data_IF_780435929044
#
_entry.id   IF_780435929044
#
_cell.length_a   1.000
_cell.length_b   1.000
_cell.length_c   1.000
_cell.angle_alpha   90.00
_cell.angle_beta   90.00
_cell.angle_gamma   90.00
#
_symmetry.space_group_name_H-M   'P 1'
#
loop_
_entity.id
_entity.type
_entity.pdbx_description
1 polymer ?
#
# COMPACT_ATOMS: atom_id res chain seq x y z
N UNK A 1 20.19 -12.42 18.36
CA UNK A 1 18.96 -13.52 18.70
C UNK A 1 18.62 -13.47 17.56
N UNK A 2 18.53 -14.95 16.88
CA UNK A 2 18.01 -15.53 15.39
C UNK A 2 16.27 -15.26 15.68
N UNK A 3 15.55 -14.69 14.83
CA UNK A 3 14.02 -14.91 14.75
C UNK A 3 13.46 -15.95 15.04
N UNK A 4 12.75 -16.21 15.91
CA UNK A 4 11.74 -17.29 16.81
C UNK A 4 11.35 -17.65 15.16
N UNK A 5 11.12 -18.61 14.21
CA UNK A 5 10.16 -18.90 13.24
C UNK A 5 8.86 -19.08 14.29
N UNK A 6 7.67 -18.29 13.57
CA UNK A 6 6.97 -18.33 14.02
C UNK A 6 5.72 -16.31 13.95
N UNK A 7 6.84 -15.47 13.91
CA UNK A 7 6.11 -13.99 14.27
C UNK A 7 6.13 -13.48 12.81
N UNK A 8 4.89 -13.13 12.14
CA UNK A 8 4.82 -12.27 10.97
C UNK A 8 3.83 -10.83 10.68
N UNK A 9 4.57 -9.97 10.33
CA UNK A 9 3.74 -8.96 10.06
C UNK A 9 2.56 -8.93 9.03
N UNK A 10 1.46 -9.05 8.97
CA UNK A 10 0.40 -9.12 7.48
C UNK A 10 0.65 -7.57 6.99
N UNK A 11 1.48 -7.37 5.71
CA UNK A 11 0.79 -6.07 5.25
C UNK A 11 0.01 -5.98 4.26
N UNK A 12 -0.94 -4.73 4.14
CA UNK A 12 -1.22 -4.59 2.81
C UNK A 12 -0.73 -3.29 1.88
N UNK A 13 -0.03 -3.66 1.02
CA UNK A 13 1.12 -2.71 0.39
C UNK A 13 0.42 -1.45 -0.28
N UNK A 14 -0.76 -1.15 -0.35
CA UNK A 14 -1.67 -0.49 -1.29
C UNK A 14 -3.29 0.30 -0.42
N UNK A 15 -2.89 0.97 0.38
CA UNK A 15 -4.55 1.25 1.15
C UNK A 15 -4.88 2.97 1.08
N UNK A 16 -6.12 2.59 0.19
CA UNK A 16 -6.36 4.54 0.00
C UNK A 16 -7.56 5.08 1.15
N UNK A 17 -7.70 5.84 1.85
CA UNK A 17 -8.99 6.62 2.83
C UNK A 17 -9.21 7.64 2.05
N UNK A 18 -10.23 7.00 0.87
CA UNK A 18 -10.84 8.00 -0.02
C UNK A 18 -12.20 9.12 0.84
N UNK A 19 -12.22 9.89 0.46
CA UNK A 19 -13.07 11.09 1.37
C UNK A 19 -14.62 10.45 1.28
N UNK A 20 -15.76 9.78 2.11
CA UNK A 20 -16.76 9.13 1.98
C UNK A 20 -16.65 8.10 1.87
N UNK A 21 -15.20 7.78 2.65
CA UNK A 21 -14.92 6.33 3.86
C UNK A 21 -15.19 6.23 4.86
N UNK A 22 -15.89 5.39 5.50
CA UNK A 22 -15.76 5.74 7.15
C UNK A 22 -14.75 4.50 7.40
N UNK A 23 -13.51 5.31 7.83
CA UNK A 23 -12.42 4.99 8.38
C UNK A 23 -12.62 3.67 9.45
N UNK A 24 -13.15 3.45 10.11
CA UNK A 24 -13.89 2.34 10.75
C UNK A 24 -14.47 1.34 10.62
N UNK A 25 -14.78 1.28 9.48
CA UNK A 25 -15.63 0.01 8.55
C UNK A 25 -14.16 -0.53 7.56
N UNK A 26 -13.16 0.56 7.59
CA UNK A 26 -11.53 0.10 6.52
C UNK A 26 -11.37 -0.62 7.95
N UNK A 27 -10.49 -0.15 8.69
CA UNK A 27 -10.57 -0.76 9.49
C UNK A 27 -11.15 -2.53 10.05
N UNK A 28 -12.27 -2.36 10.52
CA UNK A 28 -12.78 -3.34 10.61
C UNK A 28 -12.75 -4.45 9.81
N UNK A 29 -12.96 -3.89 8.09
CA UNK A 29 -12.92 -5.02 7.53
C UNK A 29 -10.99 -5.48 6.74
N UNK A 30 -9.95 -4.58 7.12
CA UNK A 30 -8.77 -4.85 6.84
C UNK A 30 -8.43 -6.41 8.23
N UNK A 31 -8.61 -5.69 9.62
CA UNK A 31 -8.57 -6.85 10.40
C UNK A 31 -9.26 -8.32 10.24
N UNK A 32 -9.89 -8.02 9.55
CA UNK A 32 -11.56 -9.43 9.19
C UNK A 32 -10.20 -10.23 8.57
N UNK A 33 -10.16 -9.27 7.57
CA UNK A 33 -9.64 -9.96 6.09
C UNK A 33 -8.08 -10.34 6.34
N UNK A 34 -7.26 -10.14 6.60
CA UNK A 34 -5.99 -10.04 6.88
C UNK A 34 -6.05 -11.48 8.10
N UNK A 35 -6.90 -11.54 9.35
CA UNK A 35 -6.64 -12.22 9.69
C UNK A 35 -7.14 -14.22 9.54
N UNK A 36 -8.46 -13.46 8.31
CA UNK A 36 -8.55 -14.90 7.70
C UNK A 36 -7.65 -15.04 6.63
N UNK A 37 -6.89 -14.37 5.61
CA UNK A 37 -6.33 -14.99 4.69
C UNK A 37 -4.65 -15.09 5.32
N UNK A 38 -4.60 -14.71 6.11
CA UNK A 38 -2.95 -14.23 7.04
C UNK A 38 -2.82 -15.12 8.57
N UNK A 39 -3.43 -16.17 8.72
CA UNK A 39 -3.60 -16.76 10.35
C UNK A 39 -2.85 -17.18 10.68
N UNK A 40 -1.54 -17.26 10.00
CA UNK A 40 -0.16 -17.51 11.36
C UNK A 40 0.20 -15.78 11.10
N UNK A 41 -0.12 -14.78 10.96
CA UNK A 41 0.12 -13.43 11.16
C UNK A 41 -0.26 -12.72 12.51
N UNK A 42 0.61 -12.53 13.39
CA UNK A 42 0.13 -11.66 14.10
C UNK A 42 0.49 -10.34 14.62
N UNK A 43 0.73 -9.56 13.88
CA UNK A 43 0.20 -8.14 13.76
C UNK A 43 0.01 -7.72 11.72
N UNK A 44 -0.97 -6.73 12.01
CA UNK A 44 -1.65 -6.17 10.75
C UNK A 44 -0.78 -4.90 10.50
N UNK A 45 -0.82 -4.35 8.89
CA UNK A 45 -0.10 -2.99 8.76
C UNK A 45 -1.12 -3.11 7.16
N UNK A 46 -0.99 -1.62 7.49
CA UNK A 46 -1.64 -1.01 6.41
C UNK A 46 -0.79 -0.12 5.80
N UNK A 47 -0.40 0.12 4.30
CA UNK A 47 0.47 1.26 3.83
C UNK A 47 -0.17 2.00 3.26
N UNK A 48 -1.22 2.98 3.84
CA UNK A 48 -1.43 4.01 3.37
C UNK A 48 -0.97 5.21 2.02
N UNK A 49 -1.80 5.27 1.50
CA UNK A 49 -1.54 5.78 -0.05
C UNK A 49 -2.23 7.07 -0.19
N UNK A 50 -1.36 8.27 -0.04
CA UNK A 50 -2.34 9.62 -0.32
C UNK A 50 -1.80 10.16 -1.56
N UNK A 51 -2.68 10.51 -2.53
CA UNK A 51 -2.55 11.61 -3.56
C UNK A 51 -2.11 12.81 -3.37
N UNK A 52 -1.78 13.58 -3.86
CA UNK A 52 -2.00 15.25 -3.63
C UNK A 52 -3.02 15.76 -3.10
N UNK A 53 -4.51 15.32 -3.16
CA UNK A 53 -5.30 15.85 -3.12
C UNK A 53 -6.02 15.30 -1.56
N UNK A 54 -5.42 14.08 -1.37
CA UNK A 54 -6.10 13.40 0.28
C UNK A 54 -5.31 13.90 1.70
N UNK A 55 -5.72 13.94 2.64
CA UNK A 55 -4.93 13.90 3.79
C UNK A 55 -5.66 12.70 5.06
N UNK A 56 -6.08 11.92 4.44
CA UNK A 56 -6.71 10.91 5.95
C UNK A 56 -6.02 10.74 6.92
N UNK A 57 -4.47 10.28 6.61
CA UNK A 57 -3.64 9.91 8.03
C UNK A 57 -3.26 11.62 8.40
N UNK A 58 -3.35 12.23 8.13
CA UNK A 58 -3.35 13.62 9.02
C UNK A 58 -4.42 14.14 9.90
N UNK A 59 -5.80 13.61 9.18
CA UNK A 59 -6.59 13.90 10.18
C UNK A 59 -6.93 12.90 11.29
N UNK A 60 -6.30 11.34 10.64
CA UNK A 60 -6.23 10.44 11.93
C UNK A 60 -5.60 10.68 12.62
N UNK A 61 -4.20 11.43 12.80
CA UNK A 61 -3.48 12.03 13.61
C UNK A 61 -3.13 13.14 14.13
N UNK A 62 -4.56 13.41 13.73
CA UNK A 62 -5.14 15.22 14.51
C UNK A 62 -6.11 14.80 15.27
N UNK A 63 -6.97 13.37 15.55
CA UNK A 63 -8.35 13.55 15.54
C UNK A 63 -9.37 13.74 15.32
N UNK A 64 -9.33 14.21 14.09
CA UNK A 64 -10.35 15.14 13.27
C UNK A 64 -11.03 13.95 12.41
N UNK A 65 -10.51 12.39 12.21
CA UNK A 65 -11.67 12.05 11.51
C UNK A 65 -12.37 11.00 12.57
N UNK A 66 -13.62 10.66 12.48
CA UNK A 66 -14.83 9.98 13.07
C UNK A 66 -13.87 8.28 13.21
N UNK A 67 -14.30 7.76 14.26
CA UNK A 67 -13.42 6.13 14.25
C UNK A 67 -14.34 5.50 15.39
N UNK A 68 -15.33 5.56 14.94
CA UNK A 68 -16.53 4.76 15.71
C UNK A 68 -15.95 3.22 16.47
N UNK A 69 -15.82 2.93 17.33
CA UNK A 69 -14.90 2.33 18.04
C UNK A 69 -13.70 1.77 18.08
N UNK A 70 -12.95 2.63 17.11
CA UNK A 70 -11.74 2.84 17.52
C UNK A 70 -11.08 4.12 17.40
N UNK A 71 -9.63 4.38 17.55
CA UNK A 71 -8.82 5.55 18.07
C UNK A 71 -7.53 5.33 17.99
N UNK A 72 -7.17 6.40 17.40
CA UNK A 72 -5.66 6.03 16.83
C UNK A 72 -4.38 7.02 18.31
N UNK A 73 -3.80 6.53 17.89
CA UNK A 73 -2.32 6.50 19.13
C UNK A 73 -1.06 7.14 17.95
N UNK A 74 -0.40 8.13 18.25
CA UNK A 74 0.51 8.86 17.53
C UNK A 74 1.55 8.19 18.19
N UNK A 75 2.90 8.04 17.25
CA UNK A 75 4.37 7.40 17.96
C UNK A 75 5.17 8.66 18.03
N UNK A 76 5.90 9.01 18.71
CA UNK A 76 6.62 10.10 18.97
C UNK A 76 7.83 9.91 18.43
N UNK A 77 8.45 8.84 18.18
CA UNK A 77 9.60 8.73 17.42
C UNK A 77 10.05 8.44 15.87
N UNK A 78 7.99 8.17 15.82
CA UNK A 78 8.01 8.07 14.09
C UNK A 78 7.07 9.03 13.83
N UNK A 79 6.58 9.89 12.94
CA UNK A 79 5.74 10.53 13.04
C UNK A 79 4.91 10.62 11.77
N UNK A 80 5.26 9.17 10.92
CA UNK A 80 4.82 8.32 9.77
C UNK A 80 4.32 7.28 9.83
N UNK A 81 4.43 6.95 11.31
CA UNK A 81 2.98 5.61 11.66
C UNK A 81 2.43 5.99 12.85
N UNK A 82 1.12 5.18 12.95
CA UNK A 82 -0.11 5.53 14.40
C UNK A 82 -0.24 4.01 14.64
N UNK A 83 -0.53 3.62 15.58
CA UNK A 83 -1.27 2.66 15.48
C UNK A 83 -2.99 2.71 16.17
N UNK A 84 -3.66 2.04 15.03
CA UNK A 84 -5.24 2.07 15.55
C UNK A 84 -5.48 1.00 16.72
N UNK A 85 -6.44 1.14 17.41
CA UNK A 85 -6.58 0.63 18.58
C UNK A 85 -8.05 0.39 18.58
N UNK A 86 -8.69 -0.86 18.81
CA UNK A 86 -10.19 -0.67 18.94
C UNK A 86 -10.33 -1.40 21.08
N UNK A 87 -11.67 -0.82 21.51
CA UNK A 87 -12.04 -1.69 22.76
C UNK A 87 -11.81 -3.16 22.99
N UNK A 88 -11.87 -3.86 21.61
CA UNK A 88 -11.51 -5.42 22.43
C UNK A 88 -10.05 -5.80 21.61
N UNK A 89 -8.95 -5.20 22.12
CA UNK A 89 -7.52 -5.37 21.95
C UNK A 89 -7.05 -5.45 20.11
N UNK A 90 -8.05 -5.49 19.45
CA UNK A 90 -7.42 -5.76 18.03
C UNK A 90 -6.60 -4.30 17.39
N UNK A 91 -5.26 -4.43 16.92
CA UNK A 91 -4.77 -3.61 16.13
C UNK A 91 -3.99 -3.29 15.11
N UNK A 92 -3.63 -1.85 14.49
CA UNK A 92 -3.51 -2.10 13.07
C UNK A 92 -2.49 -1.03 13.44
N UNK A 93 -1.56 -1.08 12.73
CA UNK A 93 -0.20 -0.23 12.21
C UNK A 93 -0.99 0.28 10.84
N UNK A 94 -0.57 1.83 11.17
CA UNK A 94 -1.23 2.94 10.02
C UNK A 94 0.32 3.16 9.59
N UNK A 95 0.61 2.81 8.36
CA UNK A 95 1.99 3.57 7.71
C UNK A 95 1.82 4.78 6.63
N UNK A 96 2.10 5.99 7.15
CA UNK A 96 1.74 7.09 6.19
C UNK A 96 2.56 6.67 4.61
N UNK A 97 2.59 7.06 3.76
CA UNK A 97 2.59 7.20 2.02
C UNK A 97 2.06 7.82 1.08
N UNK A 98 2.71 7.98 -0.04
CA UNK A 98 2.26 8.96 -1.27
C UNK A 98 2.25 7.97 -2.26
N UNK A 99 1.49 9.01 -3.54
CA UNK A 99 1.07 8.46 -4.64
C UNK A 99 1.55 9.37 -5.86
N UNK A 100 2.61 9.79 -6.07
CA UNK A 100 2.98 10.23 -6.69
C UNK A 100 2.69 10.32 -8.53
N UNK A 101 2.25 11.16 -9.53
CA UNK A 101 2.32 10.66 -10.54
C UNK A 101 3.11 11.61 -11.68
N UNK A 102 4.41 10.98 -12.10
CA UNK A 102 5.43 11.50 -12.88
C UNK A 102 4.87 12.38 -14.32
N UNK A 103 5.76 13.00 -14.92
CA UNK A 103 5.21 13.01 -16.13
C UNK A 103 5.19 12.76 -17.09
N UNK A 104 5.48 11.30 -16.73
CA UNK A 104 5.25 9.94 -18.35
C UNK A 104 3.97 9.66 -17.88
N UNK A 105 3.38 9.72 -16.73
CA UNK A 105 2.16 8.92 -16.03
C UNK A 105 2.26 7.39 -15.74
N UNK A 106 3.37 7.08 -15.25
CA UNK A 106 3.93 6.69 -13.88
C UNK A 106 4.02 7.24 -12.76
N UNK A 107 2.48 6.02 -11.92
CA UNK A 107 2.55 6.26 -10.06
C UNK A 107 3.89 5.70 -9.48
N UNK A 108 4.10 6.56 -8.45
CA UNK A 108 5.24 6.09 -7.61
C UNK A 108 4.46 5.76 -6.54
N UNK A 109 4.50 4.81 -5.80
CA UNK A 109 4.33 4.69 -4.41
C UNK A 109 5.41 5.04 -3.31
N UNK A 110 5.11 5.91 -2.22
CA UNK A 110 6.19 6.38 -1.80
C UNK A 110 6.30 5.64 0.02
N UNK A 111 5.78 4.45 0.61
CA UNK A 111 5.32 4.48 2.00
C UNK A 111 6.44 5.11 2.59
N UNK A 112 6.28 4.99 4.28
CA UNK A 112 6.63 5.00 5.22
C UNK A 112 7.61 6.65 5.57
N UNK A 113 6.57 8.14 4.58
CA UNK A 113 6.98 9.29 4.44
C UNK A 113 5.22 9.51 4.24
N UNK A 114 5.66 11.45 5.29
CA UNK A 114 4.42 12.54 5.21
C UNK A 114 5.00 13.74 4.16
N UNK A 115 6.39 13.36 3.96
CA UNK A 115 6.66 14.14 2.59
C UNK A 115 5.70 14.82 1.37
N UNK A 116 5.45 15.55 1.26
CA UNK A 116 4.54 16.06 -0.04
C UNK A 116 5.74 16.05 -1.30
N UNK A 117 5.41 15.35 -2.19
CA UNK A 117 5.72 15.53 -3.32
C UNK A 117 5.01 16.37 -4.39
N UNK A 118 5.39 16.81 -5.66
CA UNK A 118 4.77 17.13 -6.87
C UNK A 118 4.66 16.20 -7.50
N UNK A 119 3.75 16.34 -8.16
CA UNK A 119 2.95 15.29 -9.55
C UNK A 119 4.13 16.44 -10.48
N UNK A 120 3.93 15.57 -11.85
CA UNK A 120 4.35 16.31 -13.44
C UNK A 120 6.18 16.19 -13.21
N UNK A 121 6.90 15.95 -12.13
CA UNK A 121 7.64 15.52 -11.99
C UNK A 121 8.24 14.62 -12.82
N UNK A 122 10.23 14.01 -13.75
CA UNK A 122 10.06 13.08 -14.23
C UNK A 122 10.25 12.02 -13.32
N UNK A 123 9.99 10.59 -13.71
CA UNK A 123 9.74 9.64 -12.96
C UNK A 123 11.45 9.10 -12.27
N UNK A 124 12.63 9.35 -13.12
CA UNK A 124 13.79 9.28 -12.40
C UNK A 124 14.30 10.43 -11.57
N UNK A 125 13.95 11.35 -11.08
CA UNK A 125 13.99 12.72 -10.46
C UNK A 125 13.24 12.11 -9.08
N UNK A 126 12.07 11.90 -9.14
CA UNK A 126 11.11 11.42 -7.84
C UNK A 126 11.93 9.61 -7.42
N UNK A 127 12.31 9.08 -7.98
CA UNK A 127 13.21 7.70 -7.46
C UNK A 127 14.39 8.57 -6.73
N UNK A 128 15.30 9.20 -7.17
CA UNK A 128 16.42 9.78 -6.67
C UNK A 128 15.77 10.73 -5.88
N UNK A 129 14.78 11.63 -5.55
CA UNK A 129 14.67 12.53 -4.70
C UNK A 129 14.06 11.22 -3.30
N UNK A 130 13.10 10.37 -3.40
CA UNK A 130 12.71 9.14 -2.80
C UNK A 130 14.17 8.14 -1.86
N UNK A 131 15.24 8.03 -3.19
CA UNK A 131 16.36 7.25 -2.50
C UNK A 131 17.13 8.37 -1.54
N UNK A 132 17.44 9.38 -1.65
CA UNK A 132 18.03 10.22 -1.33
C UNK A 132 17.72 10.10 0.70
N UNK A 133 16.24 10.25 0.49
CA UNK A 133 15.53 10.15 2.27
C UNK A 133 15.34 8.78 2.41
N UNK A 134 16.13 7.87 1.66
CA UNK A 134 15.97 6.52 2.48
C UNK A 134 14.60 5.69 2.16
N UNK A 135 13.91 6.62 1.45
CA UNK A 135 12.14 6.28 1.23
C UNK A 135 12.24 5.08 0.05
N UNK A 136 11.73 4.07 -0.09
CA UNK A 136 11.09 3.11 -0.97
C UNK A 136 10.25 3.14 -1.66
N UNK A 137 10.49 2.90 -3.22
CA UNK A 137 9.53 3.46 -4.25
C UNK A 137 9.22 1.71 -4.81
N UNK A 138 7.66 2.15 -4.95
CA UNK A 138 6.74 1.08 -5.47
C UNK A 138 6.24 1.37 -6.55
N UNK A 139 6.46 0.79 -7.59
CA UNK A 139 6.04 1.23 -8.78
C UNK A 139 4.40 0.04 -9.01
N UNK A 140 3.39 0.83 -8.79
CA UNK A 140 2.23 -0.10 -9.45
C UNK A 140 1.67 -0.68 -10.27
N UNK A 141 1.60 -1.90 -10.51
CA UNK A 141 0.45 -2.47 -11.77
C UNK A 141 -0.70 -1.44 -11.45
N UNK A 142 -1.01 -1.65 -12.84
CA UNK A 142 -2.71 -1.04 -13.11
C UNK A 142 -2.85 -0.93 -14.56
N UNK A 143 -4.37 -1.65 -14.70
CA UNK A 143 -5.07 -1.86 -16.15
C UNK A 143 -4.80 -0.61 -17.13
N UNK A 144 -3.95 -1.02 -18.11
CA UNK A 144 -3.51 -0.83 -19.32
C UNK A 144 -2.74 0.35 -18.70
N UNK A 145 -1.62 0.77 -17.32
CA UNK A 145 -1.15 1.88 -16.77
C UNK A 145 0.73 1.06 -17.08
N UNK A 146 0.51 -0.66 -17.37
CA UNK A 146 2.22 -0.43 -18.21
C UNK A 146 2.11 -0.81 -19.57
N UNK A 147 1.27 -0.10 -20.24
CA UNK A 147 1.45 -0.75 -22.05
C UNK A 147 1.83 0.60 -22.49
N UNK A 148 2.57 0.06 -23.91
CA UNK A 148 3.41 0.62 -24.72
C UNK A 148 4.37 1.51 -23.67
N UNK A 149 4.76 2.83 -24.18
CA UNK A 149 6.18 3.88 -23.75
C UNK A 149 5.97 3.59 -22.13
N UNK A 150 4.89 3.45 -21.38
CA UNK A 150 5.03 3.74 -20.26
C UNK A 150 5.65 2.12 -19.57
N UNK A 151 4.81 1.20 -20.20
CA UNK A 151 5.37 -0.07 -19.54
C UNK A 151 7.05 -0.65 -19.69
N UNK A 152 7.61 0.08 -21.27
CA UNK A 152 9.24 0.67 -21.56
C UNK A 152 10.06 1.30 -20.57
N UNK A 153 9.34 2.28 -20.35
CA UNK A 153 9.82 3.08 -19.19
C UNK A 153 9.85 2.69 -18.10
N UNK A 154 9.22 1.92 -17.22
CA UNK A 154 8.92 0.77 -16.18
C UNK A 154 10.20 -0.43 -15.95
N UNK A 155 10.33 -0.87 -17.50
CA UNK A 155 11.29 -1.64 -17.75
C UNK A 155 12.17 -1.28 -17.43
N UNK A 156 12.86 -0.38 -17.78
CA UNK A 156 14.00 0.02 -18.03
C UNK A 156 14.49 0.78 -16.51
N UNK A 157 13.36 1.17 -15.62
CA UNK A 157 13.79 1.45 -14.25
C UNK A 157 14.11 0.61 -13.19
N UNK A 158 13.55 -0.31 -13.47
CA UNK A 158 13.66 -1.63 -12.72
C UNK A 158 14.69 -2.80 -13.38
N UNK A 159 15.02 -2.47 -14.91
CA UNK A 159 16.01 -3.34 -14.64
C UNK A 159 17.44 -2.91 -14.44
N UNK A 160 17.54 -1.71 -14.51
CA UNK A 160 18.72 -1.01 -13.81
C UNK A 160 19.22 -1.53 -12.16
N UNK A 161 18.07 -2.08 -11.70
CA UNK A 161 18.27 -2.74 -10.06
C UNK A 161 18.55 -2.07 -9.21
N UNK A 162 18.03 -0.58 -9.07
CA UNK A 162 18.00 0.37 -8.15
C UNK A 162 17.69 -0.16 -7.19
N UNK A 163 18.50 -0.04 -6.06
CA UNK A 163 17.55 -0.66 -4.41
C UNK A 163 16.87 0.42 -3.95
N UNK A 164 15.70 0.01 -3.28
CA UNK A 164 14.28 0.28 -2.71
C UNK A 164 13.59 0.35 -3.73
N UNK A 165 13.75 0.24 -5.38
CA UNK A 165 12.74 0.38 -6.54
C UNK A 165 12.04 -0.92 -6.42
N UNK A 166 11.00 -1.08 -6.00
CA UNK A 166 9.70 -2.32 -6.10
C UNK A 166 8.71 -2.22 -7.24
N UNK A 167 8.01 -2.87 -7.47
CA UNK A 167 6.97 -3.56 -8.32
C UNK A 167 5.68 -3.23 -7.08
N UNK A 168 4.63 -2.69 -7.65
CA UNK A 168 3.19 -3.69 -6.96
C UNK A 168 2.33 -4.28 -7.32
N UNK A 169 1.68 -4.95 -6.61
CA UNK A 169 0.27 -5.26 -7.59
C UNK A 169 -0.66 -5.39 -6.91
N UNK A 170 -1.92 -5.47 -7.37
CA UNK A 170 -2.71 -5.14 -6.29
C UNK A 170 -4.36 -6.08 -6.99
N UNK A 171 -4.95 -6.10 -6.06
CA UNK A 171 -6.69 -6.45 -6.18
C UNK A 171 -7.38 -6.33 -7.69
N UNK A 172 -7.02 -5.43 -7.69
CA UNK A 172 -7.81 -5.33 -9.17
C UNK A 172 -7.70 -5.61 -10.59
N UNK A 173 -6.28 -6.60 -10.52
CA UNK A 173 -5.84 -7.38 -11.64
C UNK A 173 -6.29 -8.75 -12.12
N UNK A 174 -7.60 -8.91 -12.63
CA UNK A 174 -8.38 -10.08 -12.45
C UNK A 174 -7.42 -11.60 -12.56
N UNK A 175 -7.84 -12.68 -11.79
CA UNK A 175 -7.09 -14.11 -11.75
C UNK A 175 -6.58 -14.49 -13.31
N UNK A 176 -7.68 -14.08 -14.25
CA UNK A 176 -7.21 -14.60 -15.24
C UNK A 176 -6.07 -13.81 -16.30
N UNK A 177 -6.08 -12.52 -15.85
CA UNK A 177 -5.06 -11.71 -16.75
C UNK A 177 -3.72 -12.38 -16.05
N UNK A 178 -2.88 -12.55 -17.43
CA UNK A 178 -1.53 -13.56 -17.21
C UNK A 178 -0.46 -11.98 -16.26
N UNK A 179 0.17 -13.16 -15.89
CA UNK A 179 0.88 -12.42 -14.97
C UNK A 179 2.12 -11.65 -15.55
N UNK A 180 2.44 -10.54 -15.16
CA UNK A 180 3.22 -9.60 -15.86
C UNK A 180 4.80 -10.05 -16.12
N UNK A 181 5.26 -10.29 -16.71
CA UNK A 181 6.82 -10.65 -17.07
C UNK A 181 7.89 -9.30 -16.20
N UNK A 182 7.09 -8.11 -16.11
CA UNK A 182 8.43 -7.13 -14.89
C UNK A 182 7.92 -7.90 -13.87
N UNK A 183 7.12 -8.61 -13.28
CA UNK A 183 6.91 -9.09 -11.93
C UNK A 183 8.07 -9.88 -11.79
N UNK A 184 9.02 -10.59 -12.73
CA UNK A 184 10.08 -11.24 -12.32
C UNK A 184 11.60 -10.38 -12.18
N UNK A 185 11.33 -9.04 -12.48
CA UNK A 185 12.52 -8.01 -13.01
C UNK A 185 13.07 -7.75 -11.39
N UNK A 186 11.86 -7.67 -10.56
CA UNK A 186 12.16 -6.76 -8.79
C UNK A 186 10.84 -7.42 -8.25
N UNK A 187 11.22 -7.74 -6.86
CA UNK A 187 10.14 -7.91 -6.00
C UNK A 187 8.50 -7.66 -5.82
N UNK A 188 7.45 -7.95 -5.94
CA UNK A 188 6.04 -7.16 -6.35
C UNK A 188 5.40 -7.18 -4.72
N UNK A 189 5.28 -6.13 -4.87
CA UNK A 189 4.61 -6.03 -3.06
C UNK A 189 2.89 -5.84 -3.53
N UNK A 190 2.15 -7.00 -3.08
CA UNK A 190 0.92 -6.70 -3.32
C UNK A 190 -0.04 -5.93 -2.41
N UNK A 191 -1.15 -5.21 -2.49
CA UNK A 191 -1.93 -4.31 -2.13
C UNK A 191 -3.41 -4.29 -2.22
N UNK A 192 -4.42 -4.07 -1.89
CA UNK A 192 -5.86 -3.95 -1.99
C UNK A 192 -6.42 -3.32 -3.11
N UNK A 193 -5.43 -1.91 -2.91
CA UNK A 193 -5.95 -0.39 -4.04
C UNK A 193 -7.30 -0.06 -4.18
N UNK A 194 -8.26 -0.23 -2.66
CA UNK A 194 -9.11 0.46 -2.94
C UNK A 194 -10.06 1.48 -3.79
N UNK A 195 -10.70 1.26 -4.37
CA UNK A 195 -10.93 2.22 -5.55
C UNK A 195 -12.06 3.13 -4.75
N UNK A 196 -12.77 4.61 -5.65
CA UNK A 196 -13.73 5.17 -4.88
C UNK A 196 -14.68 4.61 -5.27
N UNK A 197 -15.51 3.49 -4.99
CA UNK A 197 -16.47 2.94 -5.45
C UNK A 197 -16.97 2.49 -3.86
N UNK A 198 -18.58 2.17 -3.76
CA UNK A 198 -19.51 1.87 -2.71
C UNK A 198 -18.85 0.51 -2.38
N UNK A 199 -18.64 0.28 -1.24
CA UNK A 199 -18.34 -0.81 -0.56
C UNK A 199 -16.86 -1.64 -0.82
N UNK A 200 -15.77 -0.46 -1.10
CA UNK A 200 -14.58 -0.59 -1.64
C UNK A 200 -13.82 -1.18 -0.62
N UNK A 201 -13.82 -0.67 0.96
CA UNK A 201 -13.72 -0.79 2.17
C UNK A 201 -13.37 -1.86 2.87
N UNK A 202 -14.58 -2.76 2.78
CA UNK A 202 -14.81 -4.09 3.00
C UNK A 202 -14.11 -5.05 2.37
N UNK A 203 -12.95 -4.48 1.23
CA UNK A 203 -12.24 -5.07 0.48
C UNK A 203 -10.61 -5.18 0.98
N UNK A 204 -10.36 -3.72 1.96
CA UNK A 204 -9.00 -3.63 2.56
C UNK A 204 -8.01 -5.07 3.46
N UNK A 205 -7.39 -5.30 3.41
CA UNK A 205 -6.72 -6.18 4.18
C UNK A 205 -6.84 -7.05 3.56
N UNK A 206 -7.42 -7.51 2.42
CA UNK A 206 -7.56 -9.18 1.46
C UNK A 206 -6.55 -9.40 0.47
N UNK A 207 -5.82 -9.10 0.19
CA UNK A 207 -4.18 -9.07 -0.17
C UNK A 207 -2.98 -8.10 0.13
N UNK A 208 -2.15 -8.89 0.33
CA UNK A 208 -0.93 -8.25 0.79
C UNK A 208 0.18 -9.31 0.44
N UNK A 209 1.14 -8.82 1.92
CA UNK A 209 2.47 -9.53 1.86
C UNK A 209 2.73 -9.73 3.55
N UNK A 210 3.65 -10.90 3.55
CA UNK A 210 4.41 -11.40 4.91
C UNK A 210 5.12 -10.61 4.72
N UNK A 211 5.92 -9.79 5.77
CA UNK A 211 7.41 -10.04 6.66
C UNK A 211 7.73 -10.81 7.34
N UNK A 212 8.41 -11.18 7.63
CA UNK A 212 9.18 -11.99 8.82
C UNK A 212 9.31 -11.15 10.24
N UNK A 213 8.73 -11.31 11.60
CA UNK A 213 9.07 -10.76 12.46
C UNK A 213 7.74 -9.72 12.36
N UNK A 214 8.01 -8.71 14.02
CA UNK A 214 7.33 -7.89 14.08
C UNK A 214 7.86 -6.77 13.61
N UNK A 215 7.42 -5.69 13.18
CA UNK A 215 8.05 -4.04 13.29
C UNK A 215 8.19 -3.58 14.31
N UNK A 216 9.27 -2.47 14.50
CA UNK A 216 9.83 -1.93 15.32
C UNK A 216 8.86 -1.16 16.31
N UNK A 217 8.06 -1.82 17.50
CA UNK A 217 6.82 -1.25 17.90
C UNK A 217 7.02 0.58 18.42
N UNK A 218 8.06 1.00 18.22
CA UNK A 218 7.93 2.23 18.89
C UNK A 218 8.75 3.62 16.87
N UNK A 219 9.23 2.54 16.04
CA UNK A 219 9.65 3.03 14.58
C UNK A 219 9.29 2.10 13.46
N UNK A 220 7.63 1.84 13.52
CA UNK A 220 7.36 1.05 12.53
C UNK A 220 7.88 1.60 11.11
N UNK A 221 7.27 2.29 10.75
CA UNK A 221 7.65 2.83 9.29
C UNK A 221 8.83 2.83 9.13
N UNK A 222 9.81 3.63 10.14
CA UNK A 222 11.41 3.73 9.79
C UNK A 222 11.69 2.29 9.76
N UNK A 223 11.43 1.42 10.74
CA UNK A 223 12.17 -0.05 10.24
C UNK A 223 11.28 -1.14 9.04
N UNK A 224 10.33 -0.63 8.52
CA UNK A 224 9.46 -0.78 7.35
C UNK A 224 10.02 -0.40 6.33
N UNK A 225 10.79 0.76 5.92
CA UNK A 225 11.68 1.16 4.96
C UNK A 225 12.80 0.81 5.18
N UNK A 226 13.35 0.56 6.02
CA UNK A 226 14.85 -0.22 5.97
C UNK A 226 14.53 -1.47 5.38
N UNK A 227 13.88 -2.72 5.36
CA UNK A 227 13.64 -3.80 5.16
C UNK A 227 12.78 -4.02 4.02
N UNK A 228 12.11 -2.56 3.77
CA UNK A 228 11.78 -2.00 1.76
C UNK A 228 12.77 -2.28 0.87
N UNK A 229 13.91 -1.01 1.02
CA UNK A 229 14.99 -0.97 1.26
C UNK A 229 16.13 -1.80 0.61
N UNK A 230 16.46 -2.54 1.82
CA UNK A 230 17.27 -4.10 1.20
C UNK A 230 16.30 -5.26 0.92
N UNK A 231 15.05 -5.20 -0.08
CA UNK A 231 14.51 -6.18 0.11
C UNK A 231 14.87 -7.01 -1.40
N UNK A 232 15.10 -8.29 -1.42
CA UNK A 232 16.28 -9.09 -2.50
C UNK A 232 14.84 -9.65 -3.16
N UNK A 233 14.48 -10.44 -2.07
CA UNK A 233 13.61 -11.49 -2.71
C UNK A 233 12.16 -11.56 -2.58
N UNK A 234 11.20 -12.04 -3.60
CA UNK A 234 9.99 -12.18 -3.24
C UNK A 234 9.11 -12.26 -1.87
N UNK A 235 8.50 -11.85 -1.33
CA UNK A 235 7.71 -12.07 -0.36
C UNK A 235 6.93 -12.74 -0.51
N UNK A 236 6.51 -13.41 0.59
CA UNK A 236 5.22 -14.85 0.63
C UNK A 236 3.37 -13.50 0.45
N UNK A 237 2.83 -14.06 -0.38
CA UNK A 237 2.03 -13.37 -1.03
C UNK A 237 0.43 -13.89 -0.27
N UNK A 238 -0.26 -13.39 0.76
CA UNK A 238 -1.55 -13.74 1.21
C UNK A 238 -2.82 -13.52 0.68
N UNK A 239 -3.51 -14.17 0.43
CA UNK A 239 -5.00 -13.88 -0.02
C UNK A 239 -5.18 -13.93 -1.20
N UNK A 240 -6.48 -13.22 -1.68
CA UNK A 240 -6.78 -13.46 -2.88
C UNK A 240 -7.15 -11.49 -4.10
N UNK A 241 -6.87 -12.16 -5.32
CA UNK A 241 -7.31 -10.94 -6.46
C UNK A 241 -8.49 -11.17 -6.34
N UNK A 242 -9.22 -9.99 -6.45
CA UNK A 242 -11.10 -9.73 -6.70
C UNK A 242 -11.18 -10.77 -8.22
N UNK A 243 -12.59 -11.07 -8.01
CA UNK A 243 -12.99 -11.83 -9.20
C UNK A 243 -13.21 -11.39 -10.42
N UNK A 244 -13.26 -11.73 -11.68
CA UNK A 244 -12.92 -10.69 -12.47
C UNK A 244 -14.36 -9.87 -13.22
N UNK A 245 -15.39 -10.26 -12.86
CA UNK A 245 -16.68 -10.17 -12.99
C UNK A 245 -16.91 -8.37 -12.04
N UNK A 246 -16.40 -8.60 -10.61
CA UNK A 246 -16.19 -7.60 -9.19
C UNK A 246 -15.56 -6.72 -10.05
N UNK A 247 -14.49 -6.47 -11.02
CA UNK A 247 -13.22 -5.80 -11.35
C UNK A 247 -13.98 -5.14 -11.99
N UNK A 248 -14.55 -5.60 -13.55
CA UNK A 248 -15.89 -5.21 -14.49
C UNK A 248 -16.29 -4.21 -14.02
N UNK A 249 -17.64 -5.23 -12.82
CA UNK A 249 -18.58 -4.00 -12.52
C UNK A 249 -17.84 -2.41 -12.11
N UNK A 250 -16.90 -2.40 -11.14
CA UNK A 250 -16.32 -1.01 -10.30
C UNK A 250 -15.70 -0.55 -11.87
N UNK A 251 -14.95 -0.94 -12.80
CA UNK A 251 -14.78 -0.46 -13.66
C UNK A 251 -15.29 0.49 -14.54
N UNK A 252 -17.06 -0.50 -14.89
CA UNK A 252 -17.75 0.63 -15.25
C UNK A 252 -18.64 1.23 -14.11
N UNK A 253 -18.68 1.24 -12.78
CA UNK A 253 -19.24 2.42 -11.78
C UNK A 253 -17.73 3.59 -11.88
N UNK A 254 -16.69 3.29 -12.02
CA UNK A 254 -15.81 4.58 -11.91
C UNK A 254 -16.45 5.35 -13.31
N UNK A 255 -16.29 4.64 -14.61
CA UNK A 255 -16.18 5.53 -15.78
C UNK A 255 -17.36 5.90 -15.74
N UNK A 256 -18.80 5.99 -14.97
CA UNK A 256 -19.71 6.58 -15.05
C UNK A 256 -19.72 7.47 -13.94
N UNK A 257 -19.19 7.28 -13.27
CA UNK A 257 -19.11 8.79 -11.85
C UNK A 257 -17.77 9.88 -12.36
N UNK A 258 -16.75 9.31 -13.64
CA UNK A 258 -15.83 9.95 -14.01
C UNK A 258 -17.10 11.28 -15.17
N UNK A 259 -17.73 10.57 -15.84
CA UNK A 259 -18.95 11.55 -16.38
C UNK A 259 -19.69 12.81 -16.46
N UNK A 260 -19.68 12.48 -14.61
CA UNK A 260 -20.84 13.40 -14.29
C UNK A 260 -19.73 14.18 -13.68
#
# INVERSE_FOLDING_TARGET
MEPTTGDETAVDGHVHLYPGMEAARVFDAAHRNMRHAAPGAVAFCLLLTETSRDGAFGALASGRMALDGWHTRRLPQDPAALIAADGAGRELTLIAGRQIVSVEGIEVLAPATRVRFSDGRPVAEILQALRSQGTPAILPWGLGKWLGRRGGRVAELVGHGMPGVLLGDNAGRPPAWPRPRLFDAAPVLPGTDPLPVPDSEEDVGRFGFLLPGLLDPERPATDLARRLMTLESQPTVFGDRRGTLAVLAEQMTLRRTARR
#
